data_IF_442475843307
#
_entry.id   IF_442475843307
#
_cell.length_a   1.000
_cell.length_b   1.000
_cell.length_c   1.000
_cell.angle_alpha   90.00
_cell.angle_beta   90.00
_cell.angle_gamma   90.00
#
_symmetry.space_group_name_H-M   'P 1'
#
loop_
_entity.id
_entity.type
_entity.pdbx_description
1 polymer ?
#
# COMPACT_ATOMS: atom_id res chain seq x y z
N UNK A 1 -56.82 -23.27 29.59
CA UNK A 1 -56.09 -24.81 29.31
C UNK A 1 -55.33 -24.51 29.04
N UNK A 2 -54.15 -25.11 29.51
CA UNK A 2 -52.56 -24.78 28.96
C UNK A 2 -51.91 -26.27 28.74
N UNK A 3 -51.71 -26.20 27.44
CA UNK A 3 -50.95 -27.34 26.58
C UNK A 3 -49.71 -27.65 27.13
N UNK A 4 -49.29 -28.46 27.36
CA UNK A 4 -47.94 -29.30 27.68
C UNK A 4 -47.19 -29.78 26.35
N UNK A 5 -46.87 -29.91 25.82
CA UNK A 5 -46.25 -29.99 24.53
C UNK A 5 -44.26 -30.70 24.76
N UNK A 6 -44.68 -32.20 25.48
CA UNK A 6 -43.20 -33.01 25.87
C UNK A 6 -43.29 -33.30 24.37
N UNK A 7 -41.67 -32.35 23.93
CA UNK A 7 -41.40 -33.18 22.73
C UNK A 7 -40.23 -33.97 23.09
N UNK A 8 -39.66 -35.07 22.34
CA UNK A 8 -38.66 -35.93 22.67
C UNK A 8 -38.19 -36.24 21.01
N UNK A 9 -37.11 -35.82 21.30
CA UNK A 9 -35.84 -35.21 21.92
C UNK A 9 -36.08 -33.74 22.28
N UNK A 10 -35.58 -33.05 23.65
CA UNK A 10 -36.09 -31.95 23.54
C UNK A 10 -35.66 -30.40 22.30
N UNK A 11 -36.54 -29.79 22.24
CA UNK A 11 -36.20 -29.40 20.82
C UNK A 11 -34.77 -28.03 21.62
N UNK A 12 -35.20 -27.23 22.97
CA UNK A 12 -34.26 -26.36 23.66
C UNK A 12 -32.67 -26.59 23.67
N UNK A 13 -32.52 -27.56 23.85
CA UNK A 13 -30.64 -28.13 23.79
C UNK A 13 -30.24 -28.38 22.17
N UNK A 14 -31.27 -29.21 21.55
CA UNK A 14 -31.11 -28.98 20.17
C UNK A 14 -30.45 -27.66 19.14
N UNK A 15 -31.46 -26.50 19.15
CA UNK A 15 -31.14 -24.83 18.88
C UNK A 15 -30.36 -24.92 19.20
N UNK A 16 -29.85 -25.03 20.62
CA UNK A 16 -28.44 -24.21 21.10
C UNK A 16 -27.68 -24.62 20.41
N UNK A 17 -27.58 -25.95 20.11
CA UNK A 17 -26.49 -26.77 19.70
C UNK A 17 -26.11 -26.47 18.04
N UNK A 18 -27.43 -26.36 17.61
CA UNK A 18 -27.40 -25.82 16.18
C UNK A 18 -27.07 -24.29 15.91
N UNK A 19 -27.38 -23.50 16.42
CA UNK A 19 -26.73 -22.14 16.98
C UNK A 19 -25.12 -21.81 17.44
N UNK A 20 -24.78 -22.72 18.44
CA UNK A 20 -23.51 -22.82 18.51
C UNK A 20 -22.60 -23.51 17.44
N UNK A 21 -22.94 -24.13 16.45
CA UNK A 21 -22.45 -24.60 15.23
C UNK A 21 -22.36 -23.57 14.23
N UNK A 22 -23.57 -23.06 13.81
CA UNK A 22 -23.30 -21.81 13.19
C UNK A 22 -22.93 -20.66 13.35
N UNK A 23 -22.50 -20.28 14.46
CA UNK A 23 -21.44 -19.38 15.68
C UNK A 23 -20.12 -19.98 14.64
N UNK A 24 -19.43 -20.99 15.02
CA UNK A 24 -18.27 -21.85 14.81
C UNK A 24 -18.19 -21.82 13.37
N UNK A 25 -19.33 -22.02 12.42
CA UNK A 25 -18.26 -22.47 11.05
C UNK A 25 -18.25 -20.99 10.52
N UNK A 26 -19.58 -19.80 11.23
CA UNK A 26 -19.49 -18.19 10.71
C UNK A 26 -18.15 -17.54 11.09
N UNK A 27 -17.94 -18.05 12.42
CA UNK A 27 -16.08 -17.62 12.68
C UNK A 27 -14.89 -17.81 11.72
N UNK A 28 -15.14 -19.34 11.55
CA UNK A 28 -14.00 -20.38 10.98
C UNK A 28 -14.09 -19.52 9.40
N UNK A 29 -15.32 -19.47 8.74
CA UNK A 29 -15.32 -18.96 7.64
C UNK A 29 -14.52 -17.41 7.43
N UNK A 30 -15.24 -16.73 8.26
CA UNK A 30 -14.36 -15.44 8.61
C UNK A 30 -13.16 -14.84 8.36
N UNK A 31 -12.36 -16.20 9.16
CA UNK A 31 -11.22 -15.96 9.86
C UNK A 31 -10.36 -16.46 8.23
N UNK A 32 -10.84 -17.47 7.85
CA UNK A 32 -10.10 -18.36 6.46
C UNK A 32 -10.13 -17.44 5.75
N UNK A 33 -11.39 -16.76 5.41
CA UNK A 33 -11.47 -15.41 4.14
C UNK A 33 -10.60 -14.38 4.35
N UNK A 34 -10.43 -14.12 5.63
CA UNK A 34 -9.90 -12.83 5.37
C UNK A 34 -7.91 -13.19 5.72
N UNK A 35 -7.51 -14.41 5.78
CA UNK A 35 -6.53 -15.00 5.73
C UNK A 35 -6.11 -15.22 4.57
N UNK A 36 -6.96 -15.78 3.65
CA UNK A 36 -6.82 -15.86 2.25
C UNK A 36 -6.72 -14.50 1.59
N UNK A 37 -7.92 -13.80 1.89
CA UNK A 37 -7.55 -12.01 1.13
C UNK A 37 -6.04 -11.07 1.46
N UNK A 38 -6.02 -11.66 2.56
CA UNK A 38 -4.07 -11.34 3.14
C UNK A 38 -3.28 -11.42 2.29
N UNK A 39 -3.19 -13.21 2.06
CA UNK A 39 -2.67 -13.81 1.43
C UNK A 39 -2.26 -12.97 -0.10
N UNK A 40 -3.76 -13.27 -0.85
CA UNK A 40 -3.94 -12.77 -2.16
C UNK A 40 -3.42 -11.32 -2.48
N UNK A 41 -3.49 -10.45 -1.61
CA UNK A 41 -3.07 -9.08 -1.64
C UNK A 41 -1.66 -8.93 -1.79
N UNK A 42 -1.28 -9.52 -0.38
CA UNK A 42 0.19 -9.74 -0.09
C UNK A 42 1.24 -10.40 -1.40
N UNK A 43 0.88 -11.77 -2.31
CA UNK A 43 1.23 -11.91 -3.53
C UNK A 43 1.31 -11.26 -4.67
N UNK A 44 0.13 -10.63 -4.68
CA UNK A 44 -0.56 -9.65 -6.05
C UNK A 44 0.92 -8.51 -5.79
N UNK A 45 1.07 -8.08 -5.04
CA UNK A 45 1.74 -6.55 -4.23
C UNK A 45 3.43 -7.28 -4.35
N UNK A 46 3.61 -8.42 -4.54
CA UNK A 46 5.07 -8.56 -4.37
C UNK A 46 5.33 -9.49 -5.62
N UNK A 47 3.88 -9.98 -6.16
CA UNK A 47 4.05 -10.52 -8.24
C UNK A 47 3.88 -8.97 -9.03
N UNK A 48 4.00 -7.97 -8.48
CA UNK A 48 3.72 -6.80 -8.87
C UNK A 48 4.90 -5.76 -8.86
N UNK A 49 6.31 -6.20 -8.36
CA UNK A 49 7.40 -6.24 -8.11
C UNK A 49 7.41 -4.79 -7.36
N UNK A 50 6.07 -4.33 -6.40
CA UNK A 50 6.32 -3.78 -5.23
C UNK A 50 6.95 -4.09 -3.99
N UNK A 51 7.74 -5.19 -4.09
CA UNK A 51 8.31 -5.65 -2.89
C UNK A 51 7.80 -6.18 -1.54
N UNK A 52 8.36 -6.75 -0.61
CA UNK A 52 8.13 -7.88 0.60
C UNK A 52 7.53 -6.93 1.25
N UNK A 53 8.40 -5.84 1.58
CA UNK A 53 8.51 -5.10 2.82
C UNK A 53 7.07 -4.19 2.37
N UNK A 54 6.35 -3.50 1.43
CA UNK A 54 4.96 -3.22 1.15
C UNK A 54 3.84 -4.79 1.41
N UNK A 55 4.19 -5.82 0.88
CA UNK A 55 3.32 -6.64 1.29
C UNK A 55 2.96 -7.11 2.44
N UNK A 56 4.06 -7.02 3.45
CA UNK A 56 3.67 -7.23 4.63
C UNK A 56 3.78 -5.66 5.73
N UNK A 57 2.70 -4.93 4.65
CA UNK A 57 1.70 -3.67 5.47
C UNK A 57 0.53 -4.30 5.36
N UNK A 58 0.47 -5.10 4.71
CA UNK A 58 -1.32 -5.92 4.59
C UNK A 58 -1.31 -6.75 5.94
N UNK A 59 -2.28 -6.17 6.93
CA UNK A 59 -2.89 -6.86 8.12
C UNK A 59 -4.07 -7.20 7.87
N UNK A 60 -4.54 -7.64 9.09
CA UNK A 60 -5.93 -8.83 9.21
C UNK A 60 -6.24 -8.72 10.55
N UNK A 61 -7.42 -8.35 11.19
CA UNK A 61 -8.17 -8.38 12.19
C UNK A 61 -9.35 -9.36 12.37
N UNK A 62 -9.81 -10.10 13.22
CA UNK A 62 -10.98 -10.96 13.10
C UNK A 62 -11.50 -10.73 14.23
N UNK A 63 -13.02 -10.51 14.06
CA UNK A 63 -14.10 -10.14 15.05
C UNK A 63 -15.06 -11.19 15.58
N UNK A 64 -15.58 -11.28 16.78
CA UNK A 64 -14.75 -11.09 18.24
C UNK A 64 -13.62 -11.74 18.18
N UNK A 65 -13.02 -11.31 18.96
CA UNK A 65 -11.52 -12.25 19.28
C UNK A 65 -11.54 -13.35 20.37
N UNK A 66 -12.22 -13.55 20.57
CA UNK A 66 -11.95 -14.70 21.50
C UNK A 66 -13.66 -15.59 21.79
N UNK A 67 -14.36 -15.21 20.81
CA UNK A 67 -15.66 -16.18 20.99
C UNK A 67 -16.15 -16.51 19.31
N UNK A 68 -17.35 -17.35 19.56
CA UNK A 68 -17.63 -17.75 18.17
C UNK A 68 -19.00 -16.22 17.98
N UNK A 69 -19.36 -16.28 16.67
CA UNK A 69 -20.20 -15.78 16.61
C UNK A 69 -20.90 -15.64 14.97
N UNK A 70 -22.13 -15.56 14.72
CA UNK A 70 -23.39 -15.85 13.12
C UNK A 70 -22.59 -13.90 12.90
N UNK A 71 -21.93 -12.94 13.99
CA UNK A 71 -21.99 -11.84 13.15
C UNK A 71 -20.27 -11.26 13.01
N UNK A 72 -19.94 -13.04 13.20
CA UNK A 72 -18.07 -12.29 13.20
C UNK A 72 -17.70 -12.09 11.14
N UNK A 73 -16.72 -11.34 11.83
CA UNK A 73 -16.13 -10.10 10.76
C UNK A 73 -14.65 -10.49 10.47
N UNK A 74 -14.12 -10.22 9.74
CA UNK A 74 -12.51 -9.73 8.98
C UNK A 74 -12.33 -9.00 8.17
N UNK A 75 -11.20 -8.07 8.97
CA UNK A 75 -11.18 -6.61 8.30
C UNK A 75 -9.45 -6.79 8.18
N UNK A 76 -9.40 -6.48 6.50
CA UNK A 76 -7.98 -6.25 5.75
C UNK A 76 -7.86 -4.66 5.64
N UNK A 77 -6.52 -4.72 6.11
CA UNK A 77 -6.34 -3.00 5.40
C UNK A 77 -4.34 -3.05 5.25
N UNK A 78 -4.26 -2.09 4.87
CA UNK A 78 -2.65 -1.51 4.76
C UNK A 78 -2.29 -0.45 5.35
N UNK A 79 -0.83 -0.64 6.32
CA UNK A 79 -0.23 0.40 6.78
C UNK A 79 0.50 1.62 5.94
N UNK A 80 0.38 0.90 4.66
CA UNK A 80 0.68 1.82 3.98
C UNK A 80 -0.95 2.37 2.71
N UNK A 81 -1.73 2.75 3.06
CA UNK A 81 -2.68 2.86 2.10
C UNK A 81 -2.89 3.52 1.03
N UNK A 82 -1.92 5.06 1.16
CA UNK A 82 -1.69 5.75 0.02
C UNK A 82 -0.85 4.97 -0.80
N UNK A 83 0.11 4.36 -0.49
CA UNK A 83 1.14 3.79 -1.53
C UNK A 83 0.61 2.66 -2.34
N UNK A 84 -0.50 1.56 -1.54
CA UNK A 84 -1.46 0.32 -2.14
C UNK A 84 -2.20 1.06 -3.04
N UNK A 85 -3.50 2.18 -2.58
CA UNK A 85 -3.98 2.80 -3.16
C UNK A 85 -3.63 3.50 -4.89
N UNK A 86 -2.31 4.00 -4.28
CA UNK A 86 -1.64 5.04 -5.85
C UNK A 86 -1.75 3.84 -6.75
N UNK A 87 -1.28 2.48 -6.23
CA UNK A 87 -0.97 1.46 -7.44
C UNK A 87 -2.22 0.51 -7.70
N UNK A 88 -3.26 1.00 -7.04
CA UNK A 88 -4.41 0.47 -7.44
C UNK A 88 -5.17 1.20 -8.26
N UNK A 89 -5.18 2.48 -8.09
CA UNK A 89 -5.87 3.52 -8.80
C UNK A 89 -4.87 3.85 -10.45
N UNK A 90 -3.81 3.98 -10.15
CA UNK A 90 -2.75 4.26 -11.04
C UNK A 90 -2.93 5.99 -11.09
N UNK A 91 -2.62 6.93 -10.40
CA UNK A 91 -3.33 8.23 -10.37
C UNK A 91 -2.28 8.94 -11.29
N UNK A 92 -2.37 10.23 -12.21
CA UNK A 92 -1.76 11.36 -12.57
C UNK A 92 -1.06 11.84 -11.18
N UNK A 93 -0.06 12.34 -10.60
CA UNK A 93 0.60 12.76 -10.22
C UNK A 93 1.18 14.18 -10.87
N UNK A 94 1.20 15.59 -9.85
CA UNK A 94 1.14 16.68 -10.73
C UNK A 94 1.63 17.69 -9.44
N UNK A 95 2.27 18.96 -9.53
CA UNK A 95 2.43 19.43 -8.39
C UNK A 95 0.90 20.35 -7.83
N UNK A 96 1.25 20.43 -6.61
CA UNK A 96 0.09 20.78 -5.96
C UNK A 96 -0.37 22.64 -5.97
N UNK A 97 0.82 22.90 -6.18
CA UNK A 97 1.90 24.78 -5.93
C UNK A 97 2.46 24.81 -7.24
N UNK A 98 2.48 25.10 -8.29
CA UNK A 98 3.58 25.36 -9.63
C UNK A 98 3.26 24.62 -10.53
N UNK A 99 3.83 24.46 -11.80
CA UNK A 99 4.09 23.82 -12.97
C UNK A 99 4.78 22.54 -12.91
N UNK A 100 5.66 22.87 -12.40
CA UNK A 100 6.99 21.47 -11.84
C UNK A 100 7.02 20.49 -11.13
N UNK A 101 7.16 18.99 -11.23
CA UNK A 101 7.38 18.66 -10.51
C UNK A 101 9.33 18.15 -10.29
N UNK A 102 10.06 18.65 -9.04
CA UNK A 102 11.61 18.35 -9.41
C UNK A 102 11.54 16.94 -8.51
N UNK A 103 12.05 16.37 -9.37
CA UNK A 103 12.65 15.21 -9.40
C UNK A 103 14.39 15.36 -9.20
N UNK A 104 14.72 14.70 -8.12
CA UNK A 104 16.29 14.94 -7.77
C UNK A 104 16.49 14.37 -8.46
N UNK A 105 17.92 14.21 -9.02
CA UNK A 105 19.05 13.23 -9.62
C UNK A 105 20.03 12.48 -8.28
N UNK A 106 21.40 11.93 -8.45
CA UNK A 106 21.43 11.57 -7.44
C UNK A 106 22.82 12.53 -7.01
N UNK A 107 23.14 13.66 -7.90
CA UNK A 107 23.70 14.50 -7.55
C UNK A 107 23.26 15.70 -6.60
N UNK A 108 21.94 15.72 -6.52
CA UNK A 108 21.84 16.33 -5.61
C UNK A 108 21.76 16.07 -4.23
N UNK A 109 21.59 14.73 -4.32
CA UNK A 109 22.05 14.17 -2.25
C UNK A 109 20.91 14.13 -1.85
N UNK A 110 20.50 13.52 -0.38
CA UNK A 110 19.24 13.77 0.28
C UNK A 110 19.16 14.93 1.31
N UNK A 111 17.87 14.90 1.51
CA UNK A 111 17.66 16.57 2.80
C UNK A 111 18.11 16.10 4.02
N UNK A 112 18.64 17.06 4.79
CA UNK A 112 18.97 17.18 5.99
C UNK A 112 18.45 15.96 6.86
N UNK A 113 17.05 16.42 6.72
CA UNK A 113 15.86 15.55 7.46
C UNK A 113 15.97 14.06 6.99
N UNK A 114 16.67 13.55 5.84
CA UNK A 114 17.12 12.10 5.38
C UNK A 114 15.82 12.16 3.88
N UNK A 115 15.45 11.55 3.02
CA UNK A 115 14.70 11.32 1.75
C UNK A 115 15.15 12.69 0.53
N UNK A 116 14.37 12.62 0.46
CA UNK A 116 14.31 13.74 -0.97
C UNK A 116 14.57 15.28 -0.57
N UNK A 117 15.58 15.89 -1.27
CA UNK A 117 15.73 17.29 -0.96
C UNK A 117 14.98 17.95 -1.92
N UNK A 118 14.34 19.51 -1.47
CA UNK A 118 13.58 20.28 -2.71
C UNK A 118 14.74 21.04 -3.28
N UNK A 119 14.49 21.53 -4.20
CA UNK A 119 14.68 23.00 -4.51
C UNK A 119 15.97 24.06 -3.97
N UNK A 120 14.98 24.64 -3.42
CA UNK A 120 15.27 25.67 -2.49
C UNK A 120 15.76 25.34 -1.38
N UNK A 121 15.60 24.32 -0.73
CA UNK A 121 16.60 23.13 0.17
C UNK A 121 18.33 23.40 -0.32
N UNK A 122 17.92 22.77 -1.21
CA UNK A 122 19.25 22.06 -2.51
C UNK A 122 20.18 23.35 -2.10
N UNK A 123 19.64 24.68 -2.96
CA UNK A 123 20.38 26.20 -2.85
C UNK A 123 20.68 26.57 -1.35
N UNK A 124 19.96 26.26 -0.56
CA UNK A 124 20.21 26.97 0.70
C UNK A 124 21.50 26.49 1.32
N UNK A 125 21.85 25.02 1.64
CA UNK A 125 22.84 23.84 1.80
C UNK A 125 23.83 24.31 1.14
N UNK A 126 23.71 23.89 -0.20
CA UNK A 126 24.80 24.19 -0.78
C UNK A 126 25.84 25.80 -1.72
N UNK A 127 24.83 26.79 -1.02
CA UNK A 127 25.22 27.85 -1.50
C UNK A 127 25.41 27.74 -3.22
N UNK A 128 24.92 27.57 -4.04
CA UNK A 128 24.77 27.58 -5.25
C UNK A 128 23.10 27.83 -5.90
N UNK A 129 23.59 28.58 -7.01
CA UNK A 129 21.85 28.80 -7.63
C UNK A 129 21.86 27.79 -8.58
N UNK A 130 20.33 27.53 -8.25
CA UNK A 130 19.70 26.97 -9.52
C UNK A 130 19.40 27.69 -10.84
N UNK A 131 19.74 27.02 -11.82
CA UNK A 131 19.36 27.56 -13.37
C UNK A 131 18.53 26.46 -13.78
N UNK A 132 17.46 27.32 -14.44
CA UNK A 132 16.65 26.34 -14.69
C UNK A 132 17.11 26.09 -16.73
N UNK A 133 17.16 25.33 -16.90
CA UNK A 133 17.45 25.21 -18.67
C UNK A 133 15.98 24.32 -18.86
N UNK A 134 15.48 25.28 -20.01
CA UNK A 134 14.23 24.37 -21.04
C UNK A 134 15.13 23.44 -21.48
N UNK A 135 13.83 21.96 -21.81
CA UNK A 135 13.80 21.65 -22.89
C UNK A 135 12.76 20.72 -23.78
N UNK A 136 13.21 21.28 -25.10
CA UNK A 136 11.74 20.95 -26.24
C UNK A 136 11.49 19.54 -26.19
N UNK A 137 12.17 18.71 -25.77
CA UNK A 137 12.31 17.33 -25.86
C UNK A 137 12.82 16.65 -24.38
N UNK A 138 12.34 15.63 -23.71
CA UNK A 138 12.31 15.37 -22.02
C UNK A 138 11.52 16.10 -21.29
N UNK A 139 12.63 16.14 -20.12
CA UNK A 139 12.31 16.79 -19.20
C UNK A 139 13.26 18.06 -18.94
N UNK A 140 12.39 19.14 -18.53
CA UNK A 140 13.29 20.22 -18.30
C UNK A 140 14.20 20.08 -17.24
N UNK A 141 15.42 20.86 -16.80
CA UNK A 141 16.47 20.94 -15.74
C UNK A 141 17.02 21.93 -15.16
N UNK A 142 16.91 21.65 -13.71
CA UNK A 142 17.28 22.69 -12.76
C UNK A 142 18.88 22.20 -12.35
N UNK A 143 19.77 23.08 -12.82
CA UNK A 143 21.38 22.38 -12.92
C UNK A 143 22.11 23.65 -11.92
N UNK A 144 23.12 23.39 -11.75
CA UNK A 144 24.00 24.09 -11.05
C UNK A 144 25.45 24.22 -11.40
N UNK A 145 26.14 25.27 -11.65
CA UNK A 145 28.03 25.29 -11.84
C UNK A 145 28.83 24.86 -10.71
N UNK A 146 28.87 23.53 -10.97
CA UNK A 146 29.72 23.36 -9.65
C UNK A 146 30.77 22.45 -10.44
N UNK A 147 31.03 21.45 -9.25
CA UNK A 147 32.23 19.69 -9.68
C UNK A 147 31.09 18.38 -8.77
N UNK A 148 31.46 17.44 -9.55
CA UNK A 148 31.31 16.61 -9.09
C UNK A 148 32.38 16.16 -7.60
N UNK A 149 31.54 15.82 -6.44
CA UNK A 149 32.80 14.91 -5.71
C UNK A 149 32.88 13.34 -5.25
N UNK A 150 33.67 13.06 -4.87
CA UNK A 150 33.71 11.29 -4.98
C UNK A 150 32.55 10.65 -4.80
N UNK A 151 31.56 11.11 -4.16
CA UNK A 151 29.88 10.50 -4.20
C UNK A 151 29.61 10.76 -4.83
N UNK A 152 29.51 11.63 -6.42
CA UNK A 152 28.94 11.81 -7.58
C UNK A 152 28.09 13.13 -6.74
N UNK A 153 28.25 13.58 -5.57
CA UNK A 153 27.12 14.96 -5.31
C UNK A 153 27.96 16.01 -5.77
N UNK A 154 26.91 17.49 -6.31
CA UNK A 154 27.02 18.48 -6.34
C UNK A 154 27.96 19.13 -5.37
N UNK A 155 28.94 19.92 -5.37
CA UNK A 155 29.27 20.72 -4.45
C UNK A 155 30.48 22.00 -5.20
N UNK A 156 30.11 22.80 -4.82
CA UNK A 156 31.08 24.52 -5.28
C UNK A 156 32.36 23.84 -5.56
N UNK A 157 32.72 24.31 -6.59
CA UNK A 157 33.90 24.45 -7.48
C UNK A 157 34.58 25.72 -6.53
N UNK A 158 36.08 25.92 -6.10
CA UNK A 158 36.93 27.16 -5.89
C UNK A 158 37.79 27.56 -6.67
N UNK A 159 37.59 26.95 -8.01
CA UNK A 159 38.14 27.48 -9.48
C UNK A 159 36.83 28.31 -10.42
N UNK A 160 37.32 29.59 -10.42
CA UNK A 160 36.65 30.03 -11.68
C UNK A 160 36.16 29.83 -13.08
N UNK A 161 37.56 29.03 -13.42
CA UNK A 161 37.57 28.49 -14.73
C UNK A 161 38.50 26.97 -14.70
N UNK A 162 38.09 26.30 -15.78
CA UNK A 162 39.09 25.20 -15.78
C UNK A 162 39.78 24.48 -15.19
N UNK A 163 39.47 24.02 -14.14
CA UNK A 163 39.57 22.82 -13.17
C UNK A 163 38.58 22.09 -12.77
N UNK A 164 37.48 21.12 -13.55
CA UNK A 164 36.39 20.81 -13.06
C UNK A 164 34.92 20.83 -12.88
N UNK A 165 35.00 22.49 -13.41
CA UNK A 165 33.84 23.30 -13.36
C UNK A 165 33.02 22.72 -14.08
N UNK A 166 31.99 21.85 -13.80
CA UNK A 166 30.79 21.78 -15.06
C UNK A 166 29.58 22.34 -14.66
N UNK A 167 28.64 21.85 -15.61
CA UNK A 167 27.02 21.94 -15.43
C UNK A 167 26.37 20.87 -14.99
N UNK A 168 25.98 20.41 -13.67
CA UNK A 168 25.69 19.19 -13.48
C UNK A 168 23.84 19.45 -12.80
N UNK A 169 23.46 18.39 -13.81
CA UNK A 169 21.86 18.64 -13.48
C UNK A 169 21.41 18.09 -12.23
N UNK A 170 20.91 18.86 -11.56
CA UNK A 170 20.21 18.79 -10.37
C UNK A 170 18.89 17.98 -10.05
N UNK A 171 18.03 18.46 -10.69
CA UNK A 171 16.58 18.01 -10.80
C UNK A 171 16.31 17.65 -12.16
N UNK A 172 15.62 16.67 -12.30
CA UNK A 172 14.47 16.90 -13.58
C UNK A 172 13.34 17.27 -13.17
N UNK A 173 12.59 18.05 -14.15
CA UNK A 173 11.78 18.93 -14.32
C UNK A 173 10.41 18.07 -14.87
N UNK A 174 9.37 17.88 -14.95
CA UNK A 174 8.44 16.84 -15.21
C UNK A 174 6.86 17.77 -14.80
N UNK A 175 5.85 18.12 -15.89
CA UNK A 175 4.79 19.01 -15.47
C UNK A 175 4.04 17.71 -14.54
N UNK A 176 4.39 16.35 -14.89
CA UNK A 176 3.02 15.59 -14.62
C UNK A 176 3.54 13.95 -14.71
N UNK A 177 3.30 13.53 -14.12
CA UNK A 177 3.60 11.63 -14.15
C UNK A 177 2.57 11.34 -13.79
N UNK A 178 2.35 10.15 -14.50
CA UNK A 178 1.43 8.53 -14.46
C UNK A 178 1.80 7.82 -13.33
N UNK A 179 1.21 7.43 -12.60
CA UNK A 179 1.83 6.55 -11.83
C UNK A 179 0.81 4.91 -12.68
N UNK A 180 1.91 3.59 -13.13
CA UNK A 180 1.14 2.50 -13.67
C UNK A 180 0.16 1.93 -12.43
N UNK A 181 -1.14 1.76 -13.29
CA UNK A 181 -1.81 0.60 -12.21
C UNK A 181 -1.10 -0.77 -12.49
N UNK A 182 -1.19 -1.32 -11.05
CA UNK A 182 -0.32 -2.63 -10.99
C UNK A 182 -0.85 -3.58 -10.17
N UNK A 183 -2.00 -2.95 -9.10
CA UNK A 183 -2.24 -3.83 -8.34
C UNK A 183 -4.45 -3.50 -9.23
N UNK A 184 -5.12 -4.94 -8.29
CA UNK A 184 -6.71 -5.20 -8.13
C UNK A 184 -7.13 -5.90 -7.14
N UNK A 185 -7.25 -4.77 -6.23
CA UNK A 185 -7.04 -4.92 -4.75
C UNK A 185 -9.30 -5.55 -4.73
N UNK A 186 -9.68 -5.11 -5.66
CA UNK A 186 -10.88 -5.04 -5.40
C UNK A 186 -11.89 -6.78 -5.99
N UNK A 187 -10.71 -6.84 -7.02
CA UNK A 187 -11.39 -8.17 -7.73
C UNK A 187 -10.69 -9.69 -6.62
N UNK A 188 -10.40 -9.74 -5.76
CA UNK A 188 -9.18 -10.17 -4.41
C UNK A 188 -10.56 -10.53 -3.58
N UNK A 189 -10.76 -9.13 -2.91
CA UNK A 189 -11.78 -8.85 -1.98
C UNK A 189 -13.38 -9.17 -2.60
N UNK A 190 -14.00 -9.27 -4.03
CA UNK A 190 -14.93 -10.01 -4.63
C UNK A 190 -14.79 -11.28 -4.31
N UNK A 191 -13.45 -11.99 -4.79
CA UNK A 191 -13.47 -13.71 -4.71
C UNK A 191 -13.62 -13.80 -3.92
N UNK A 192 -12.94 -13.43 -2.64
CA UNK A 192 -13.04 -13.47 -1.33
C UNK A 192 -14.22 -13.65 -0.37
N UNK A 193 -15.40 -12.79 -0.91
CA UNK A 193 -16.26 -12.91 -0.41
C UNK A 193 -17.88 -13.69 -0.65
N UNK A 194 -17.83 -13.79 -2.38
CA UNK A 194 -18.31 -14.92 -2.69
C UNK A 194 -17.66 -16.69 -2.55
N UNK A 195 -16.75 -16.70 -2.18
CA UNK A 195 -16.24 -17.85 -0.97
C UNK A 195 -16.81 -18.46 0.05
N UNK A 196 -17.17 -17.06 0.93
CA UNK A 196 -17.34 -17.23 2.66
C UNK A 196 -18.76 -17.97 2.33
N UNK A 197 -19.83 -18.04 1.92
CA UNK A 197 -21.19 -18.91 1.82
C UNK A 197 -21.07 -20.68 1.54
N UNK A 198 -20.33 -20.40 0.68
CA UNK A 198 -19.56 -22.20 0.56
C UNK A 198 -18.97 -22.71 1.60
N UNK A 199 -17.80 -22.00 2.32
CA UNK A 199 -17.29 -22.11 3.41
C UNK A 199 -17.93 -22.13 4.38
N UNK A 200 -18.93 -21.23 5.18
CA UNK A 200 -19.92 -21.26 5.98
C UNK A 200 -20.39 -22.82 6.00
N UNK A 201 -20.97 -22.98 4.64
CA UNK A 201 -22.11 -24.40 4.83
C UNK A 201 -20.78 -25.23 5.01
N UNK A 202 -20.06 -25.25 4.37
CA UNK A 202 -18.85 -26.54 4.22
C UNK A 202 -18.59 -26.95 6.30
N UNK A 203 -17.98 -25.76 6.34
CA UNK A 203 -17.94 -25.70 8.21
C UNK A 203 -19.10 -26.08 9.09
N UNK A 204 -20.44 -25.91 8.76
CA UNK A 204 -21.59 -26.35 9.51
C UNK A 204 -22.01 -28.13 9.43
N UNK A 205 -21.90 -27.75 7.94
CA UNK A 205 -22.64 -29.53 8.01
C UNK A 205 -21.21 -31.08 8.03
N UNK A 206 -19.94 -30.03 8.67
CA UNK A 206 -19.22 -31.14 9.30
C UNK A 206 -19.37 -31.65 10.74
N UNK A 207 -19.66 -30.76 11.55
CA UNK A 207 -20.42 -30.29 12.62
C UNK A 207 -21.44 -31.39 12.92
N UNK A 208 -21.76 -31.88 12.25
CA UNK A 208 -23.63 -32.60 12.62
C UNK A 208 -23.51 -33.78 12.42
N UNK A 209 -22.23 -34.86 12.48
CA UNK A 209 -22.45 -36.02 12.94
C UNK A 209 -21.25 -36.91 13.48
N UNK A 210 -21.11 -37.34 14.99
CA UNK A 210 -20.11 -38.55 14.92
C UNK A 210 -21.10 -39.47 14.55
#
# INVERSE_FOLDING_TARGET
>A
MKLKLTIDPDIVPMMQAEIAAGERAVTTAMREAGAGLKSAWRGQITGAGLGTRLGNSIRLATYPKGSDSLNAAALVWSNAPVIVGAHDTGPLIRSRNGFWLAIPTPAAGKSTRGGRIAPGEWERRTGLRLRFIYRRRGPSLLVAEGRLNSKGRAVASRAETGRGLTTVPIFLLVPQVKLRKRLNLAQDAERAIDNVPGRIVAGWVEGKWP
#
